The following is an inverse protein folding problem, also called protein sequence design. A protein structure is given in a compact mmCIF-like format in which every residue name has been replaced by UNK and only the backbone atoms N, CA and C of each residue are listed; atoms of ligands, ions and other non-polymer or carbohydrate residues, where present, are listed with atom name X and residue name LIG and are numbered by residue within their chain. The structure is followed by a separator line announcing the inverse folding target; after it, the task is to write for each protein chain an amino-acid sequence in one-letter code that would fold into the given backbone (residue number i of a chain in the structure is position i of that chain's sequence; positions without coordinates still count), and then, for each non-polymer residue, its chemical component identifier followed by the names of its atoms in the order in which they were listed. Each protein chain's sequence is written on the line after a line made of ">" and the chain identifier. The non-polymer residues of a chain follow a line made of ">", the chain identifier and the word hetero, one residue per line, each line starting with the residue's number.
data_IF_247979907952
#
_entry.id   IF_247979907952
#
_cell.length_a   1.000
_cell.length_b   1.000
_cell.length_c   1.000
_cell.angle_alpha   90.00
_cell.angle_beta   90.00
_cell.angle_gamma   90.00
#
_symmetry.space_group_name_H-M   'P 1'
#
loop_
_entity.id
_entity.type
_entity.pdbx_description
1 polymer ?
#
# COMPACT_ATOMS: atom_id res chain seq x y z
N UNK A 1 20.19 4.16 -20.88
CA UNK A 1 20.05 4.28 -18.47
C UNK A 1 18.55 5.05 -18.37
N UNK A 2 17.64 4.55 -17.88
CA UNK A 2 16.62 5.24 -17.39
C UNK A 2 16.94 6.43 -16.14
N UNK A 3 17.22 7.66 -16.88
CA UNK A 3 17.78 8.55 -15.65
C UNK A 3 16.50 8.52 -14.58
N UNK A 4 17.13 8.23 -13.53
CA UNK A 4 16.22 7.86 -12.05
C UNK A 4 15.19 6.45 -12.46
N UNK A 5 15.53 5.71 -12.71
CA UNK A 5 15.23 4.49 -12.42
C UNK A 5 14.11 4.38 -10.93
N UNK A 6 13.02 3.87 -10.57
CA UNK A 6 12.58 3.76 -9.80
C UNK A 6 13.06 1.95 -9.19
N UNK A 7 13.85 2.39 -7.78
CA UNK A 7 14.20 0.93 -7.10
C UNK A 7 12.39 0.78 -5.82
N UNK A 8 12.53 -0.74 -6.55
CA UNK A 8 11.20 -1.36 -5.73
C UNK A 8 11.71 -1.67 -4.60
N UNK A 9 10.76 -1.79 -3.55
CA UNK A 9 11.42 -2.65 -2.17
C UNK A 9 10.17 -3.15 -1.67
N UNK A 10 10.28 -3.88 -0.89
CA UNK A 10 9.38 -5.26 -0.92
C UNK A 10 10.08 -6.16 0.03
N UNK A 11 8.55 -6.94 0.82
CA UNK A 11 8.82 -7.82 1.99
C UNK A 11 8.01 -9.00 1.87
N UNK A 12 8.23 -10.37 2.32
CA UNK A 12 7.38 -11.34 2.40
C UNK A 12 8.23 -12.18 3.26
N UNK A 13 7.07 -12.45 4.58
CA UNK A 13 7.53 -13.30 5.71
C UNK A 13 6.69 -14.08 6.32
N UNK A 14 6.58 -15.32 6.25
CA UNK A 14 5.48 -16.34 6.55
C UNK A 14 5.80 -15.58 8.35
N UNK A 15 4.54 -15.08 8.57
CA UNK A 15 4.41 -14.73 9.98
C UNK A 15 2.78 -15.58 10.63
N UNK A 16 3.44 -17.18 10.11
CA UNK A 16 2.18 -17.86 10.75
C UNK A 16 0.47 -17.21 10.18
N UNK A 17 0.59 -16.80 9.29
CA UNK A 17 -0.96 -16.35 8.69
C UNK A 17 -1.49 -17.40 8.09
N UNK A 18 -1.15 -18.93 8.59
CA UNK A 18 -1.67 -19.62 7.68
C UNK A 18 -2.53 -20.39 9.23
N UNK A 19 -2.06 -20.38 9.88
CA UNK A 19 -2.53 -20.75 11.36
C UNK A 19 -3.92 -19.76 12.04
N UNK A 20 -4.30 -18.73 11.23
CA UNK A 20 -5.07 -17.54 11.61
C UNK A 20 -6.52 -17.88 11.02
N UNK A 21 -7.51 -18.18 11.34
CA UNK A 21 -8.53 -18.63 11.33
C UNK A 21 -9.49 -17.44 10.40
N UNK A 22 -9.68 -18.02 9.74
CA UNK A 22 -10.73 -16.62 8.25
C UNK A 22 -9.89 -15.47 7.64
N UNK A 23 -8.09 -15.87 7.80
CA UNK A 23 -7.02 -14.92 7.23
C UNK A 23 -6.10 -15.63 6.45
N UNK A 24 -6.16 -17.02 6.65
CA UNK A 24 -5.47 -18.34 6.14
C UNK A 24 -4.81 -17.58 4.48
N UNK A 25 -3.93 -17.65 4.56
CA UNK A 25 -3.03 -17.11 3.50
C UNK A 25 -1.55 -17.92 3.91
N UNK A 26 -1.69 -19.28 2.82
CA UNK A 26 -0.18 -20.02 3.11
C UNK A 26 0.88 -19.24 2.08
N UNK A 27 1.99 -19.32 2.08
CA UNK A 27 3.09 -18.77 1.45
C UNK A 27 2.94 -19.31 -0.06
N UNK A 28 2.50 -20.10 -0.93
CA UNK A 28 1.89 -20.55 -2.00
C UNK A 28 0.86 -19.27 -2.35
N UNK A 29 0.26 -19.02 -1.81
CA UNK A 29 -0.69 -17.61 -2.53
C UNK A 29 -0.38 -16.62 -2.44
N UNK A 30 0.79 -15.91 -1.56
CA UNK A 30 1.43 -14.66 -1.52
C UNK A 30 2.56 -14.75 -2.82
N UNK A 31 3.43 -16.18 -3.07
CA UNK A 31 3.76 -16.48 -4.47
C UNK A 31 3.11 -16.22 -5.76
N UNK A 32 2.06 -16.54 -5.50
CA UNK A 32 0.61 -16.16 -7.17
C UNK A 32 0.57 -14.87 -6.90
N UNK A 33 0.31 -14.24 -5.73
CA UNK A 33 0.08 -12.78 -5.79
C UNK A 33 1.25 -12.21 -6.75
N UNK A 34 2.49 -12.62 -6.50
CA UNK A 34 3.93 -11.96 -6.50
C UNK A 34 4.18 -12.35 -7.93
N UNK A 35 3.75 -13.04 -8.48
CA UNK A 35 3.83 -13.48 -10.28
C UNK A 35 2.98 -12.33 -10.76
N UNK A 36 1.80 -11.71 -10.49
CA UNK A 36 1.64 -10.57 -11.15
C UNK A 36 2.42 -9.17 -11.33
N UNK A 37 3.20 -9.26 -10.23
CA UNK A 37 4.16 -8.26 -10.28
C UNK A 37 5.87 -8.56 -10.89
N UNK A 38 5.77 -9.62 -10.71
CA UNK A 38 7.05 -10.21 -11.44
C UNK A 38 7.54 -9.85 -12.84
N UNK A 39 6.95 -9.66 -13.67
CA UNK A 39 7.60 -9.05 -14.99
C UNK A 39 7.88 -7.35 -15.38
N UNK A 40 7.20 -6.93 -14.01
CA UNK A 40 7.83 -5.08 -13.77
C UNK A 40 9.29 -4.96 -13.90
N UNK A 41 9.96 -4.61 -14.77
CA UNK A 41 11.13 -4.48 -15.26
C UNK A 41 11.74 -3.84 -14.19
N UNK A 42 11.32 -2.87 -13.25
CA UNK A 42 12.04 -1.81 -12.43
C UNK A 42 13.00 -2.94 -11.54
N UNK A 43 13.91 -3.01 -10.97
CA UNK A 43 14.87 -3.09 -10.17
C UNK A 43 14.05 -3.17 -8.62
N UNK A 44 13.68 -4.72 -8.14
CA UNK A 44 13.57 -5.22 -6.58
C UNK A 44 14.51 -5.54 -5.75
N UNK A 45 13.63 -4.81 -4.42
CA UNK A 45 14.68 -5.39 -3.58
C UNK A 45 13.82 -5.98 -2.15
N UNK A 46 13.88 -7.41 -2.51
CA UNK A 46 13.27 -8.19 -1.71
C UNK A 46 13.16 -8.78 -0.43
N UNK A 47 12.76 -8.64 0.65
CA UNK A 47 13.36 -9.11 2.07
C UNK A 47 12.52 -10.26 2.52
N UNK A 48 13.36 -11.19 2.54
CA UNK A 48 12.08 -12.34 3.13
C UNK A 48 13.15 -13.40 4.29
N UNK A 49 12.79 -14.68 4.22
CA UNK A 49 13.30 -15.73 4.88
C UNK A 49 13.97 -16.18 3.65
N UNK A 50 15.12 -17.30 4.22
CA UNK A 50 15.95 -18.38 3.39
C UNK A 50 15.40 -19.58 2.97
N UNK A 51 14.08 -19.83 3.26
CA UNK A 51 13.45 -21.34 2.62
C UNK A 51 12.37 -20.32 1.64
N UNK A 52 12.02 -18.79 1.12
CA UNK A 52 11.63 -18.80 0.47
C UNK A 52 12.08 -17.76 -0.69
N UNK A 53 13.15 -17.57 -0.41
CA UNK A 53 14.41 -16.79 -1.35
C UNK A 53 14.35 -17.57 -2.86
N UNK A 54 14.73 -18.69 -2.75
CA UNK A 54 14.97 -19.53 -4.45
C UNK A 54 13.30 -19.39 -5.15
N UNK A 55 12.41 -19.42 -4.70
CA UNK A 55 11.16 -19.60 -5.28
C UNK A 55 10.72 -18.25 -5.66
N UNK A 56 11.29 -16.89 -5.19
CA UNK A 56 11.29 -15.51 -5.91
C UNK A 56 11.97 -15.38 -6.80
N UNK A 57 13.86 -16.34 -6.48
CA UNK A 57 13.91 -15.79 -7.71
C UNK A 57 14.10 -16.60 -9.04
N UNK A 58 13.36 -18.06 -9.08
CA UNK A 58 12.85 -18.40 -10.12
C UNK A 58 11.77 -18.10 -10.55
N UNK A 59 10.82 -17.05 -10.00
CA UNK A 59 9.88 -16.76 -10.08
C UNK A 59 10.16 -15.11 -11.09
N UNK A 60 11.00 -14.84 -10.37
CA UNK A 60 11.58 -13.42 -11.41
C UNK A 60 12.65 -14.22 -12.43
N UNK A 61 13.02 -15.24 -12.40
CA UNK A 61 13.90 -15.63 -13.53
C UNK A 61 13.11 -16.17 -15.11
N UNK A 62 11.84 -16.34 -14.76
CA UNK A 62 11.14 -16.67 -16.00
C UNK A 62 10.60 -15.06 -16.21
N UNK A 63 11.23 -14.07 -16.49
CA UNK A 63 10.92 -12.76 -16.76
C UNK A 63 12.63 -12.51 -17.50
N UNK A 64 13.91 -13.12 -16.99
CA UNK A 64 14.83 -12.56 -17.23
C UNK A 64 15.24 -11.70 -16.36
N UNK A 65 14.80 -11.57 -15.55
CA UNK A 65 15.12 -10.42 -14.24
C UNK A 65 15.70 -10.88 -12.95
N UNK A 66 16.54 -11.88 -13.03
CA UNK A 66 17.39 -12.15 -11.96
C UNK A 66 18.42 -11.38 -11.98
N UNK A 67 18.95 -10.67 -12.55
CA UNK A 67 19.91 -9.66 -12.33
C UNK A 67 19.59 -8.14 -12.05
N UNK A 68 18.21 -7.85 -12.43
CA UNK A 68 17.49 -7.10 -11.63
C UNK A 68 17.11 -7.32 -10.08
N UNK A 69 17.03 -8.11 -9.51
CA UNK A 69 16.46 -8.46 -8.29
C UNK A 69 17.45 -9.51 -7.16
N UNK A 70 17.22 -8.44 -6.42
CA UNK A 70 18.22 -8.35 -4.87
C UNK A 70 17.46 -8.92 -3.64
N UNK A 71 17.77 -9.95 -3.31
CA UNK A 71 16.91 -10.67 -2.52
C UNK A 71 18.13 -10.92 -0.54
N UNK A 72 17.31 -9.99 0.36
CA UNK A 72 17.96 -10.08 1.52
C UNK A 72 17.39 -10.78 2.56
N UNK A 73 17.71 -11.81 3.01
CA UNK A 73 17.47 -12.65 4.03
C UNK A 73 17.93 -12.64 5.93
N UNK A 74 16.84 -11.72 6.31
CA UNK A 74 17.04 -10.87 8.05
C UNK A 74 16.45 -11.19 8.45
N UNK A 75 16.12 -11.37 9.89
CA UNK A 75 15.11 -11.23 11.01
C UNK A 75 14.14 -10.79 10.93
N UNK A 76 13.01 -10.57 11.22
CA UNK A 76 11.87 -8.94 11.24
C UNK A 76 12.94 -8.68 12.86
N UNK A 77 12.71 -8.59 13.37
CA UNK A 77 13.37 -8.87 15.02
C UNK A 77 14.27 -7.91 14.75
N UNK A 78 15.58 -8.17 14.26
CA UNK A 78 16.70 -7.50 13.95
C UNK A 78 16.40 -5.90 13.51
N UNK A 79 15.47 -5.31 12.82
CA UNK A 79 15.05 -4.44 11.98
C UNK A 79 14.75 -2.68 13.02
N UNK A 80 14.09 -3.37 14.41
CA UNK A 80 13.82 -2.88 15.47
C UNK A 80 13.52 -3.38 16.47
N UNK A 81 14.58 -3.97 17.21
CA UNK A 81 14.19 -4.93 18.84
C UNK A 81 13.50 -4.20 19.47
N UNK A 82 13.71 -2.80 19.95
CA UNK A 82 12.86 -1.76 20.68
C UNK A 82 11.00 -1.74 20.13
N UNK A 83 10.61 -1.48 18.95
CA UNK A 83 9.72 -1.42 17.82
C UNK A 83 8.66 -2.86 18.29
N UNK A 84 9.56 -3.87 18.09
CA UNK A 84 9.07 -5.78 18.18
C UNK A 84 8.77 -5.46 19.85
N UNK A 85 9.67 -5.23 20.94
CA UNK A 85 9.19 -5.66 21.96
C UNK A 85 8.01 -4.88 22.21
N UNK A 86 7.97 -3.77 22.23
CA UNK A 86 7.11 -3.10 22.42
C UNK A 86 5.53 -3.14 22.14
N UNK A 87 5.54 -3.72 20.78
CA UNK A 87 4.34 -4.32 19.97
C UNK A 87 3.97 -5.65 21.02
N UNK A 88 5.05 -6.59 20.73
CA UNK A 88 4.62 -7.55 21.85
C UNK A 88 4.02 -7.43 23.11
N UNK A 89 4.63 -6.53 24.12
CA UNK A 89 4.41 -6.12 24.89
C UNK A 89 2.65 -5.38 25.23
N UNK A 90 2.33 -4.53 24.33
CA UNK A 90 1.39 -3.98 24.16
C UNK A 90 -0.14 -5.04 24.12
N UNK A 91 0.52 -5.86 23.33
CA UNK A 91 -0.44 -7.30 23.27
C UNK A 91 -0.67 -7.88 24.08
N UNK A 92 0.61 -8.25 25.19
CA UNK A 92 -0.09 -9.16 26.25
C UNK A 92 -0.45 -8.56 27.29
N UNK A 93 -0.22 -6.53 27.17
CA UNK A 93 -1.08 -6.79 28.95
C UNK A 93 -2.31 -5.56 27.94
N UNK A 94 -2.64 -5.53 27.08
CA UNK A 94 -3.99 -5.31 26.38
C UNK A 94 -4.70 -6.02 25.30
N UNK A 95 -5.85 -6.69 25.05
CA UNK A 95 -6.66 -7.41 24.57
C UNK A 95 -6.74 -6.49 23.32
N UNK A 96 -6.41 -6.38 22.22
CA UNK A 96 -6.62 -5.61 21.10
C UNK A 96 -7.84 -5.11 20.16
N UNK A 97 -8.42 -6.56 20.13
CA UNK A 97 -9.62 -7.17 19.72
C UNK A 97 -11.16 -6.08 20.29
N UNK A 98 -10.65 -5.46 21.88
CA UNK A 98 -11.56 -4.67 22.71
C UNK A 98 -12.88 -4.03 22.05
N UNK A 99 -13.64 -4.18 21.73
CA UNK A 99 -14.63 -2.35 20.94
C UNK A 99 -14.06 -2.05 19.73
N UNK A 100 -13.50 -3.35 19.13
CA UNK A 100 -12.94 -3.15 17.44
C UNK A 100 -14.25 -3.51 16.73
N UNK A 101 -14.84 -2.97 15.58
CA UNK A 101 -15.94 -3.08 14.99
C UNK A 101 -15.93 -4.51 14.08
N UNK A 102 -14.21 -4.87 13.60
CA UNK A 102 -14.19 -6.23 13.78
C UNK A 102 -12.61 -6.99 14.40
N UNK A 103 -13.36 -7.40 15.74
CA UNK A 103 -12.02 -8.08 16.16
C UNK A 103 -11.80 -9.14 16.12
N UNK A 104 -12.03 -9.63 15.15
CA UNK A 104 -11.54 -10.94 14.61
C UNK A 104 -10.13 -10.76 13.62
N UNK A 105 -10.08 -9.16 12.59
CA UNK A 105 -9.18 -9.23 11.88
C UNK A 105 -7.64 -9.21 12.34
N UNK A 106 -7.00 -9.27 11.34
CA UNK A 106 -5.35 -9.86 11.94
C UNK A 106 -4.28 -8.66 12.59
N UNK A 107 -5.10 -7.73 12.34
CA UNK A 107 -4.20 -6.15 13.02
C UNK A 107 -5.12 -6.36 14.63
N UNK A 108 -5.81 -6.99 14.69
CA UNK A 108 -6.31 -6.84 16.12
C UNK A 108 -5.54 -8.34 16.68
N UNK A 109 -5.39 -9.50 16.40
CA UNK A 109 -5.01 -10.66 17.20
C UNK A 109 -3.39 -10.94 16.96
N UNK A 110 -3.02 -10.47 15.48
CA UNK A 110 -1.08 -10.65 15.00
C UNK A 110 -0.71 -9.42 15.33
N UNK A 111 0.31 -10.10 16.61
CA UNK A 111 1.39 -8.86 16.76
C UNK A 111 2.36 -8.90 15.77
N UNK A 112 2.91 -9.60 14.83
CA UNK A 112 4.01 -10.15 14.16
C UNK A 112 3.00 -9.57 12.53
N UNK A 113 1.94 -9.60 12.96
CA UNK A 113 1.08 -8.53 11.41
C UNK A 113 1.27 -7.16 11.72
N UNK A 114 1.33 -6.48 12.84
CA UNK A 114 1.29 -5.32 13.27
C UNK A 114 2.63 -4.88 12.84
N UNK A 115 3.50 -5.16 13.56
CA UNK A 115 4.95 -5.23 13.72
C UNK A 115 5.67 -5.21 12.31
N UNK A 116 5.40 -6.28 11.09
CA UNK A 116 5.23 -6.35 9.69
C UNK A 116 5.27 -5.08 8.86
N UNK A 117 3.94 -4.71 9.31
CA UNK A 117 3.39 -3.23 8.50
C UNK A 117 3.82 -2.18 9.20
N UNK A 118 4.88 -2.21 10.26
CA UNK A 118 5.37 -1.09 11.12
C UNK A 118 6.70 -0.92 10.20
N UNK A 119 7.38 -2.30 10.05
CA UNK A 119 8.56 -2.52 9.68
C UNK A 119 8.87 -1.82 7.79
N UNK A 120 7.68 -1.32 6.99
CA UNK A 120 7.65 -1.05 5.80
C UNK A 120 9.12 -0.23 5.29
N UNK A 121 9.22 1.44 6.37
CA UNK A 121 10.31 1.90 6.22
C UNK A 121 11.55 1.16 6.49
N UNK A 122 11.17 0.64 7.54
CA UNK A 122 12.91 0.33 7.92
C UNK A 122 13.76 -1.04 6.65
N UNK A 123 12.72 -1.47 5.97
CA UNK A 123 13.55 -2.39 5.03
C UNK A 123 14.07 -1.29 3.69
N UNK A 124 13.20 0.08 3.78
CA UNK A 124 13.26 0.46 2.08
C UNK A 124 15.10 1.71 2.93
N UNK A 125 14.72 1.88 4.20
CA UNK A 125 16.17 2.71 5.20
C UNK A 125 17.20 1.32 5.09
N UNK A 126 16.91 0.25 5.32
CA UNK A 126 18.37 -0.88 5.31
C UNK A 126 18.92 -0.66 3.23
N UNK A 127 17.91 -0.79 3.04
CA UNK A 127 18.19 -0.93 1.55
C UNK A 127 19.11 0.35 0.79
N UNK A 128 18.95 1.15 1.50
CA UNK A 128 18.82 2.46 1.14
C UNK A 128 20.71 2.88 1.80
N UNK A 129 20.79 1.60 2.88
CA UNK A 129 21.90 2.42 3.79
C UNK A 129 22.92 0.88 3.09
N UNK A 130 22.54 0.18 2.37
CA UNK A 130 23.61 -0.79 1.76
C UNK A 130 24.00 -0.35 0.35
N UNK A 131 23.63 1.46 -0.06
CA UNK A 131 23.96 1.18 -1.40
C UNK A 131 22.93 0.57 -2.48
N UNK A 132 21.80 0.10 -2.32
CA UNK A 132 21.00 -0.77 -3.23
C UNK A 132 20.47 -0.09 -4.23
N UNK A 133 19.74 1.07 -3.23
CA UNK A 133 18.98 1.74 -4.06
C UNK A 133 19.49 3.25 -5.57
N UNK A 134 18.55 3.86 -6.09
CA UNK A 134 18.63 4.61 -6.75
C UNK A 134 18.11 5.68 -5.56
N UNK A 135 18.01 6.86 -6.36
CA UNK A 135 17.54 8.09 -5.21
C UNK A 135 15.85 8.13 -5.45
N UNK A 136 15.09 7.50 -6.26
CA UNK A 136 13.75 7.46 -6.54
C UNK A 136 13.02 5.93 -6.24
N UNK A 137 12.66 6.01 -4.67
CA UNK A 137 12.01 4.53 -4.18
C UNK A 137 10.54 3.74 -3.96
N UNK A 138 10.17 3.21 -4.00
CA UNK A 138 8.64 2.52 -4.30
C UNK A 138 8.67 1.36 -2.71
N UNK A 139 7.85 1.50 -1.93
CA UNK A 139 7.56 0.31 -1.17
C UNK A 139 6.08 0.24 -1.90
N UNK A 140 6.30 -1.28 -2.32
CA UNK A 140 4.95 -1.96 -3.31
C UNK A 140 4.86 -3.09 -2.30
N UNK A 141 3.93 -3.38 -1.83
CA UNK A 141 3.17 -4.66 -1.01
C UNK A 141 3.86 -6.03 -1.70
N UNK A 142 3.76 -7.14 -1.45
CA UNK A 142 4.41 -8.40 -2.32
C UNK A 142 3.17 -8.95 -3.42
N UNK A 143 2.49 -8.76 -2.41
CA UNK A 143 1.20 -9.43 -2.52
C UNK A 143 0.34 -8.53 -3.51
N UNK A 144 0.68 -7.32 -3.70
CA UNK A 144 -0.14 -6.02 -4.44
C UNK A 144 -0.97 -7.21 -5.30
N UNK A 145 -1.80 -5.97 -6.16
CA UNK A 145 -3.08 -6.83 -7.00
C UNK A 145 -3.90 -8.09 -6.78
N UNK A 146 -3.39 -8.98 -5.43
CA UNK A 146 -3.83 -9.77 -4.78
C UNK A 146 -4.16 -11.09 -6.03
N UNK A 147 -3.24 -11.25 -7.00
CA UNK A 147 -3.06 -12.27 -7.99
C UNK A 147 -4.15 -11.81 -9.62
N UNK A 148 -4.98 -10.86 -9.35
CA UNK A 148 -5.68 -10.48 -10.11
C UNK A 148 -6.72 -9.25 -10.26
N UNK A 149 -6.89 -9.22 -8.96
CA UNK A 149 -8.04 -8.59 -8.23
C UNK A 149 -8.71 -7.38 -9.03
N UNK A 150 -7.71 -6.74 -9.47
CA UNK A 150 -8.00 -5.47 -10.34
C UNK A 150 -7.43 -5.31 -11.90
N UNK A 151 -6.09 -5.32 -11.98
CA UNK A 151 -5.41 -5.93 -13.07
C UNK A 151 -5.48 -7.32 -13.46
N UNK A 152 -5.97 -7.86 -14.34
CA UNK A 152 -6.30 -9.02 -14.62
C UNK A 152 -5.37 -10.12 -15.29
N UNK A 153 -4.79 -9.40 -16.32
CA UNK A 153 -3.61 -9.93 -17.49
C UNK A 153 -2.30 -9.49 -16.88
N UNK A 154 -1.89 -10.90 -16.38
CA UNK A 154 -0.33 -10.40 -15.75
C UNK A 154 0.97 -10.54 -16.68
N UNK A 155 0.85 -11.04 -17.41
CA UNK A 155 1.70 -11.03 -19.21
C UNK A 155 1.30 -9.46 -19.32
N UNK A 156 0.91 -8.86 -19.44
CA UNK A 156 1.12 -7.21 -19.89
C UNK A 156 1.82 -6.81 -18.76
N UNK A 157 2.04 -7.36 -18.02
CA UNK A 157 3.06 -6.59 -16.43
C UNK A 157 4.50 -6.73 -16.69
N UNK A 158 5.03 -6.25 -18.06
CA UNK A 158 5.99 -6.35 -18.82
C UNK A 158 6.46 -4.93 -18.95
N UNK A 159 6.66 -3.92 -17.78
CA UNK A 159 7.48 -2.43 -18.41
C UNK A 159 7.59 -2.07 -17.38
N UNK A 160 8.59 -0.81 -17.50
CA UNK A 160 8.92 0.24 -16.18
C UNK A 160 8.03 1.10 -15.29
N UNK A 161 7.95 0.61 -14.05
CA UNK A 161 7.41 2.31 -13.54
C UNK A 161 7.63 2.92 -13.28
N UNK A 162 7.15 4.00 -13.73
CA UNK A 162 7.80 5.96 -13.41
C UNK A 162 6.79 6.83 -13.28
N UNK A 163 7.15 7.84 -12.17
CA UNK A 163 6.55 8.60 -11.66
C UNK A 163 5.61 9.65 -12.77
N UNK A 164 3.99 9.31 -12.27
CA UNK A 164 3.60 10.31 -13.10
C UNK A 164 3.52 12.03 -12.13
N UNK A 165 3.11 13.06 -13.11
CA UNK A 165 2.56 14.27 -12.72
C UNK A 165 2.32 14.69 -11.12
N UNK A 166 1.26 13.21 -10.73
CA UNK A 166 0.71 13.45 -9.45
C UNK A 166 1.67 13.53 -8.35
N UNK A 167 2.90 12.97 -8.26
CA UNK A 167 3.70 12.47 -7.71
C UNK A 167 4.80 14.00 -7.31
N UNK A 168 4.73 14.01 -5.49
CA UNK A 168 5.52 15.20 -5.49
C UNK A 168 6.93 14.86 -4.84
N UNK A 169 7.59 14.92 -5.33
CA UNK A 169 9.29 14.20 -5.53
C UNK A 169 9.77 14.73 -3.82
N UNK A 170 9.25 16.40 -3.47
CA UNK A 170 9.79 16.65 -2.28
C UNK A 170 9.40 15.71 -0.68
N UNK A 171 8.05 15.06 -1.16
CA UNK A 171 7.03 14.31 0.04
C UNK A 171 7.62 13.04 -0.35
N UNK A 172 6.62 12.47 0.46
CA UNK A 172 6.26 10.89 1.04
C UNK A 172 5.10 11.17 0.51
N UNK A 173 4.92 9.89 -0.46
CA UNK A 173 3.52 10.13 -1.10
C UNK A 173 3.06 8.88 -0.81
N UNK A 174 1.58 8.94 -0.53
CA UNK A 174 0.40 8.37 0.40
C UNK A 174 -0.97 8.66 -0.67
N UNK A 175 -1.71 7.19 -0.43
CA UNK A 175 -2.76 7.63 -1.42
C UNK A 175 -3.93 6.68 -0.53
N UNK A 176 -4.81 7.07 -0.66
CA UNK A 176 -6.03 7.13 0.39
C UNK A 176 -7.48 7.36 -1.11
N UNK A 177 -8.23 6.18 -0.55
CA UNK A 177 -9.83 5.74 -0.67
C UNK A 177 -10.52 6.33 -0.21
N UNK A 178 -10.63 7.58 0.69
CA UNK A 178 -11.64 8.48 0.93
C UNK A 178 -10.75 9.90 1.08
N UNK A 179 -12.25 11.04 0.99
CA UNK A 179 -12.14 12.41 1.57
C UNK A 179 -11.10 12.91 2.27
N UNK A 180 -10.95 14.01 2.91
CA UNK A 180 -10.08 14.43 3.60
C UNK A 180 -10.91 14.09 5.22
N UNK A 181 -10.17 13.32 5.90
CA UNK A 181 -10.99 13.01 7.36
C UNK A 181 -10.73 13.99 8.77
N UNK A 182 -11.81 14.08 8.96
CA UNK A 182 -12.05 15.05 10.17
C UNK A 182 -12.27 14.49 11.59
N UNK A 183 -12.25 12.83 11.52
CA UNK A 183 -12.53 12.22 12.81
C UNK A 183 -11.19 12.04 13.18
N UNK A 184 -11.02 11.71 14.67
CA UNK A 184 -10.68 11.36 15.85
C UNK A 184 -9.71 10.05 15.30
N UNK A 185 -8.23 9.59 15.68
CA UNK A 185 -7.35 8.85 15.46
C UNK A 185 -8.55 7.84 16.29
N UNK A 186 -8.65 8.06 17.46
CA UNK A 186 -9.56 7.05 18.91
C UNK A 186 -10.79 6.82 17.77
N UNK A 187 -11.41 7.23 16.88
CA UNK A 187 -12.76 6.87 16.37
C UNK A 187 -12.39 5.82 15.46
N UNK A 188 -11.30 6.31 14.80
CA UNK A 188 -10.73 5.21 13.35
C UNK A 188 -10.21 3.63 13.77
N UNK A 189 -9.92 4.06 14.81
CA UNK A 189 -9.43 2.77 15.56
C UNK A 189 -10.75 1.84 16.21
N UNK A 190 -11.57 2.06 16.77
CA UNK A 190 -12.47 1.71 16.97
C UNK A 190 -13.26 0.99 15.65
N UNK A 191 -13.40 1.87 15.01
CA UNK A 191 -14.21 1.82 13.68
C UNK A 191 -13.63 1.17 12.80
N UNK A 192 -12.59 1.34 12.56
CA UNK A 192 -11.81 0.10 11.78
C UNK A 192 -11.82 0.42 10.57
N UNK A 193 -11.89 1.59 10.55
CA UNK A 193 -12.04 2.78 9.00
C UNK A 193 -10.90 2.98 8.16
N UNK A 194 -10.77 2.44 7.10
CA UNK A 194 -9.52 2.81 6.57
C UNK A 194 -9.37 4.33 5.41
N UNK A 195 -8.40 4.73 5.72
CA UNK A 195 -8.36 6.12 4.34
C UNK A 195 -7.28 6.07 4.17
N UNK A 196 -6.34 6.15 4.58
CA UNK A 196 -4.50 5.98 4.11
C UNK A 196 -4.26 4.33 3.87
N UNK A 197 -3.87 4.23 2.33
CA UNK A 197 -3.74 2.98 1.67
C UNK A 197 -2.25 2.53 2.45
N UNK A 198 -1.86 1.56 2.80
CA UNK A 198 -0.26 1.25 3.23
C UNK A 198 0.25 0.63 1.89
N UNK A 199 -0.06 -0.05 0.73
CA UNK A 199 -0.01 -0.93 -0.50
C UNK A 199 1.28 -0.52 -1.32
N UNK A 200 1.28 0.88 -1.43
CA UNK A 200 2.01 1.70 -2.15
C UNK A 200 2.66 3.34 -1.47
N UNK A 201 4.18 3.24 -1.58
CA UNK A 201 4.52 4.38 -0.73
C UNK A 201 5.41 5.07 -1.74
N UNK A 202 5.61 5.99 -1.91
CA UNK A 202 6.33 6.52 -2.95
C UNK A 202 7.53 7.69 -2.03
N UNK A 203 8.97 7.78 -2.13
CA UNK A 203 9.76 8.91 -1.77
C UNK A 203 11.18 8.92 -2.28
N UNK A 204 11.88 9.83 -2.06
CA UNK A 204 13.35 10.18 -2.54
C UNK A 204 14.11 9.31 -0.93
N UNK A 205 15.04 8.99 -1.42
CA UNK A 205 16.14 8.67 -0.13
C UNK A 205 15.95 9.31 1.27
N UNK A 206 15.99 10.55 0.74
CA UNK A 206 15.74 11.06 2.30
C UNK A 206 14.87 11.21 3.16
N UNK A 207 13.64 11.10 2.48
CA UNK A 207 12.10 11.51 2.94
C UNK A 207 11.79 10.29 3.55
N UNK A 208 12.54 8.49 2.72
CA UNK A 208 12.06 7.51 3.89
C UNK A 208 12.73 7.20 5.49
N UNK A 209 13.77 7.86 5.33
CA UNK A 209 14.90 7.87 6.42
C UNK A 209 14.04 9.10 7.64
N UNK A 210 13.31 9.75 6.89
CA UNK A 210 12.57 10.79 7.62
C UNK A 210 10.94 9.96 7.97
N UNK A 211 10.82 9.92 7.16
CA UNK A 211 9.36 8.44 7.16
C UNK A 211 9.42 7.24 8.62
N UNK A 212 10.96 6.47 8.28
CA UNK A 212 11.00 5.76 9.45
C UNK A 212 11.04 6.59 11.36
N UNK A 213 11.80 7.49 10.82
CA UNK A 213 11.52 8.61 12.58
C UNK A 213 10.24 8.66 13.06
N UNK A 214 9.10 9.17 11.97
CA UNK A 214 7.88 9.38 12.22
C UNK A 214 7.09 8.26 12.34
N UNK A 215 7.37 6.71 11.98
CA UNK A 215 6.60 5.84 12.56
C UNK A 215 7.41 5.36 14.16
N UNK A 216 8.97 5.46 14.03
CA UNK A 216 9.44 5.21 15.39
C UNK A 216 8.69 6.23 16.69
N UNK A 217 8.24 7.34 16.13
CA UNK A 217 7.35 8.21 16.81
C UNK A 217 6.19 7.66 17.10
N UNK A 218 5.70 7.37 16.18
CA UNK A 218 4.14 6.84 16.54
C UNK A 218 3.85 5.39 17.02
N UNK A 219 4.82 4.90 17.29
CA UNK A 219 4.94 3.49 17.64
C UNK A 219 4.85 4.06 19.10
N UNK A 220 5.47 4.72 19.78
CA UNK A 220 6.00 5.47 21.03
C UNK A 220 4.75 5.55 21.64
N UNK A 221 3.52 6.66 20.55
CA UNK A 221 2.27 7.10 21.16
C UNK A 221 1.51 6.43 21.31
N UNK A 222 1.24 5.46 20.40
CA UNK A 222 -0.02 4.39 20.26
C UNK A 222 0.11 3.24 21.06
N UNK A 223 1.59 2.80 21.66
CA UNK A 223 1.76 2.09 22.83
C UNK A 223 1.88 2.36 24.31
N UNK A 224 2.09 3.94 24.14
CA UNK A 224 1.39 4.39 25.64
C UNK A 224 -0.12 4.53 25.83
N UNK A 225 -0.84 4.70 25.00
CA UNK A 225 -1.99 4.25 25.02
C UNK A 225 -2.41 3.08 25.41
N UNK A 226 -1.57 1.92 25.07
CA UNK A 226 -1.88 0.36 24.96
C UNK A 226 -2.74 -0.25 24.04
N UNK A 227 -2.83 0.53 23.26
CA UNK A 227 -3.36 0.53 21.66
C UNK A 227 -2.02 0.43 20.38
N UNK A 228 -2.04 -0.85 19.56
CA UNK A 228 -1.58 -1.62 18.46
C UNK A 228 -2.51 -1.33 16.96
N UNK A 229 -1.91 -1.19 16.06
CA UNK A 229 -2.82 -1.57 15.02
C UNK A 229 -2.21 -1.56 13.55
N UNK A 230 -2.66 -2.25 12.34
CA UNK A 230 -1.88 -1.93 11.32
C UNK A 230 -1.31 -0.56 10.95
N UNK A 231 -0.55 -0.42 9.81
CA UNK A 231 0.38 0.85 9.13
C UNK A 231 -0.68 1.81 9.18
N UNK A 232 -1.78 1.92 8.25
CA UNK A 232 -2.92 2.34 7.88
C UNK A 232 -3.23 3.65 8.59
N UNK A 233 -3.78 3.90 10.23
CA UNK A 233 -3.92 4.53 11.16
C UNK A 233 -2.53 5.02 11.62
N UNK A 234 -1.29 4.39 11.76
CA UNK A 234 -0.22 5.17 11.71
C UNK A 234 0.49 6.03 10.99
N UNK A 235 0.53 5.91 9.54
CA UNK A 235 -0.07 6.64 8.27
C UNK A 235 -0.61 7.50 8.35
N UNK A 236 -1.69 7.74 8.92
CA UNK A 236 -2.39 8.65 9.07
C UNK A 236 -2.37 9.61 10.31
N UNK A 237 -1.53 9.16 11.38
CA UNK A 237 -1.19 9.86 12.60
C UNK A 237 0.30 10.51 12.08
N UNK A 238 0.88 10.17 11.31
CA UNK A 238 2.11 10.62 10.35
C UNK A 238 1.98 11.97 9.88
N UNK A 239 0.90 11.55 9.08
CA UNK A 239 0.43 13.10 7.97
C UNK A 239 -0.24 14.08 8.31
N UNK A 240 -0.65 13.31 9.35
CA UNK A 240 -1.08 14.66 10.52
C UNK A 240 -0.73 15.29 11.05
N UNK A 241 0.40 14.82 11.91
CA UNK A 241 1.41 15.24 13.12
C UNK A 241 2.54 16.45 12.19
N UNK A 242 3.01 15.45 10.82
CA UNK A 242 3.93 16.03 9.48
C UNK A 242 3.23 16.62 8.68
N UNK A 243 2.26 17.02 8.54
CA UNK A 243 1.55 17.15 7.02
C UNK A 243 2.57 18.13 5.66
N UNK A 244 3.36 18.78 6.07
CA UNK A 244 4.70 19.55 5.47
C UNK A 244 5.15 18.26 4.41
N UNK A 245 5.61 17.29 4.98
CA UNK A 245 6.35 15.85 4.97
C UNK A 245 5.68 15.18 4.10
N UNK A 246 4.51 15.16 3.39
CA UNK A 246 3.51 14.00 3.09
C UNK A 246 2.17 14.83 1.97
N UNK A 247 2.54 13.94 0.92
CA UNK A 247 1.53 14.14 0.05
C UNK A 247 0.60 13.17 -0.19
N UNK A 248 -0.58 13.65 0.26
CA UNK A 248 -1.53 12.70 -0.14
C UNK A 248 -2.56 12.43 -1.42
N UNK A 249 -2.14 11.58 -2.16
CA UNK A 249 -3.52 11.28 -3.55
C UNK A 249 -4.66 10.54 -3.35
N UNK A 250 -6.14 11.37 -3.95
CA UNK A 250 -6.74 10.49 -3.77
C UNK A 250 -7.07 9.33 -5.08
N UNK A 251 -7.40 8.27 -4.48
CA UNK A 251 -7.35 7.61 -5.82
C UNK A 251 -9.31 6.77 -5.23
N UNK A 252 -9.54 6.05 -6.39
CA UNK A 252 -10.76 5.42 -6.57
C UNK A 252 -11.37 3.90 -6.18
N UNK A 253 -10.03 3.16 -6.03
CA UNK A 253 -9.97 1.92 -5.87
C UNK A 253 -8.82 1.60 -5.01
N UNK A 254 -8.20 0.78 -3.97
CA UNK A 254 -7.04 0.29 -3.55
C UNK A 254 -5.81 -0.22 -5.05
N UNK A 255 -6.07 -0.96 -5.56
CA UNK A 255 -5.27 -1.10 -6.79
C UNK A 255 -4.50 -0.25 -7.71
N UNK A 256 -5.75 0.64 -8.38
CA UNK A 256 -5.58 1.82 -9.26
C UNK A 256 -5.00 2.66 -8.72
N UNK A 257 -4.26 2.85 -7.08
CA UNK A 257 -3.13 3.62 -6.75
C UNK A 257 -1.67 3.64 -7.48
N UNK A 258 -1.42 1.65 -8.41
CA UNK A 258 -0.47 2.51 -9.23
C UNK A 258 -0.46 2.59 -10.70
N UNK A 259 -1.60 3.65 -10.80
CA UNK A 259 -1.69 4.09 -12.39
C UNK A 259 -0.89 5.14 -12.11
N UNK A 260 -0.81 5.98 -11.16
CA UNK A 260 0.04 6.66 -10.54
C UNK A 260 1.47 6.90 -10.89
N UNK A 261 2.09 5.56 -11.18
CA UNK A 261 3.18 4.65 -11.66
C UNK A 261 3.34 4.00 -12.94
N UNK A 262 2.23 4.04 -13.89
CA UNK A 262 2.25 3.59 -14.87
C UNK A 262 2.13 4.49 -16.18
N UNK A 263 3.02 3.71 -16.99
CA UNK A 263 3.60 5.13 -18.52
C UNK A 263 1.78 4.91 -19.44
N UNK A 264 1.39 6.35 -19.57
CA UNK A 264 -0.16 6.28 -19.75
C UNK A 264 -0.27 5.56 -21.23
N UNK A 265 0.59 5.28 -21.81
CA UNK A 265 0.08 4.27 -23.22
C UNK A 265 0.41 2.82 -22.76
N UNK A 266 0.58 2.42 -21.71
CA UNK A 266 0.89 1.63 -21.22
C UNK A 266 -0.98 1.29 -20.44
N UNK A 267 -0.91 2.00 -19.37
CA UNK A 267 -2.18 1.96 -18.26
C UNK A 267 -3.03 1.97 -19.26
N UNK A 268 -3.58 2.27 -21.05
CA UNK A 268 -4.39 2.49 -21.45
C UNK A 268 -5.00 0.78 -22.25
N UNK A 269 -3.67 0.12 -22.27
CA UNK A 269 -3.84 -1.28 -22.95
C UNK A 269 -3.91 -2.41 -21.77
N UNK A 270 -4.03 -1.75 -20.10
CA UNK A 270 -3.80 -2.71 -19.28
C UNK A 270 -5.86 -3.34 -19.20
N UNK A 271 -6.00 -4.55 -19.40
CA UNK A 271 -6.54 -5.35 -19.12
C UNK A 271 -7.16 -5.27 -17.17
N UNK A 272 -8.73 -4.78 -16.69
CA UNK A 272 -8.95 -4.42 -15.19
C UNK A 272 -10.35 -5.71 -15.48
N UNK A 273 -10.26 -5.35 -14.38
CA UNK A 273 -11.41 -6.30 -13.45
C UNK A 273 -12.98 -4.70 -13.20
N UNK A 274 -13.81 -4.33 -14.21
CA UNK A 274 -14.10 -3.35 -14.06
C UNK A 274 -15.32 -3.26 -13.06
N UNK A 275 -15.94 -5.03 -12.70
CA UNK A 275 -16.56 -4.56 -11.48
C UNK A 275 -15.94 -4.22 -10.19
N UNK A 276 -14.82 -4.25 -10.01
CA UNK A 276 -14.25 -3.20 -8.82
C UNK A 276 -14.72 -2.01 -8.88
N UNK A 277 -15.03 -1.43 -10.45
CA UNK A 277 -15.22 0.11 -10.31
C UNK A 277 -16.65 0.29 -10.39
N UNK A 278 -16.25 1.03 -9.21
CA UNK A 278 -17.79 2.25 -8.87
C UNK A 278 -17.96 2.80 -9.42
N UNK A 279 -18.14 3.04 -11.24
CA UNK A 279 -18.25 4.59 -11.42
C UNK A 279 -19.05 5.67 -11.21
N UNK A 280 -20.46 5.58 -10.38
CA UNK A 280 -20.91 6.57 -9.52
C UNK A 280 -20.09 7.15 -8.98
N UNK A 281 -18.88 6.58 -8.01
CA UNK A 281 -18.07 7.20 -7.57
C UNK A 281 -17.40 8.29 -8.11
N UNK A 282 -16.82 7.98 -9.56
CA UNK A 282 -16.42 9.15 -10.22
C UNK A 282 -16.91 10.27 -10.64
N UNK A 283 -18.47 9.90 -10.98
CA UNK A 283 -18.75 10.75 -11.14
C UNK A 283 -19.73 11.64 -9.77
N UNK A 284 -19.89 10.97 -8.65
CA UNK A 284 -19.81 11.70 -8.08
C UNK A 284 -18.97 12.95 -7.22
N UNK A 285 -17.67 12.63 -7.66
CA UNK A 285 -17.03 13.81 -7.61
C UNK A 285 -16.70 14.63 -8.64
N UNK A 286 -16.68 14.18 -10.08
CA UNK A 286 -16.99 15.40 -11.34
C UNK A 286 -18.33 16.39 -10.69
N UNK A 287 -18.87 16.14 -10.11
CA UNK A 287 -20.89 16.43 -9.37
C UNK A 287 -20.15 17.43 -8.67
N UNK A 288 -19.29 17.31 -7.70
CA UNK A 288 -19.07 17.81 -6.78
C UNK A 288 -17.99 19.67 -6.98
N UNK A 289 -17.26 19.01 -8.30
CA UNK A 289 -16.25 19.58 -8.96
C UNK A 289 -16.95 21.00 -9.63
N UNK A 290 -18.04 20.15 -10.59
CA UNK A 290 -18.74 21.35 -11.05
C UNK A 290 -19.56 21.97 -10.52
N UNK A 291 -20.13 21.54 -9.40
CA UNK A 291 -20.98 21.83 -8.24
C UNK A 291 -20.06 23.36 -7.73
N UNK A 292 -18.84 22.99 -7.24
CA UNK A 292 -18.13 24.42 -7.01
C UNK A 292 -17.56 25.36 -7.63
N UNK A 293 -17.75 24.40 -9.23
CA UNK A 293 -17.28 25.95 -9.83
C UNK A 293 -17.87 26.51 -10.75
N UNK A 294 -19.52 26.07 -10.29
CA UNK A 294 -20.95 27.03 -10.58
C UNK A 294 -21.32 26.71 -12.13
N UNK A 295 -20.42 25.18 -12.44
CA UNK A 295 -20.92 24.97 -14.01
C UNK A 295 -22.18 23.89 -14.07
N UNK A 296 -23.53 25.14 -14.44
CA UNK A 296 -24.64 24.39 -14.08
C UNK A 296 -25.30 23.31 -15.31
N UNK A 297 -24.63 23.52 -16.49
CA UNK A 297 -24.92 22.23 -17.21
C UNK A 297 -24.07 21.09 -17.15
N UNK A 298 -22.82 21.08 -16.85
CA UNK A 298 -22.05 19.48 -16.48
C UNK A 298 -22.64 19.16 -14.63
N UNK A 299 -23.17 20.09 -14.07
CA UNK A 299 -23.55 19.52 -12.44
C UNK A 299 -24.97 18.46 -13.13
N UNK A 300 -25.96 19.04 -13.76
CA UNK A 300 -27.19 18.43 -14.21
C UNK A 300 -26.73 17.37 -14.98
N UNK A 301 -25.58 17.01 -16.02
CA UNK A 301 -25.18 16.02 -16.55
C UNK A 301 -24.53 15.05 -15.81
N UNK A 302 -23.94 15.30 -14.92
CA UNK A 302 -22.98 14.27 -14.28
C UNK A 302 -24.11 13.65 -12.36
N UNK A 303 -25.35 14.68 -12.59
CA UNK A 303 -26.49 14.39 -11.37
C UNK A 303 -26.89 13.29 -12.44
N UNK A 304 -27.65 13.35 -13.74
CA UNK A 304 -28.33 12.40 -14.33
C UNK A 304 -27.53 11.33 -14.36
N UNK A 305 -26.02 10.80 -15.07
CA UNK A 305 -25.32 10.29 -15.14
C UNK A 305 -25.32 9.32 -13.50
N UNK A 306 -24.70 10.44 -12.05
CA UNK A 306 -24.48 9.81 -10.75
C UNK A 306 -25.55 8.96 -10.55
N UNK A 307 -27.69 9.67 -10.63
CA UNK A 307 -28.39 8.49 -10.45
C UNK A 307 -28.53 7.21 -11.02
N UNK A 308 -28.03 7.34 -12.19
CA UNK A 308 -28.30 6.13 -13.79
C UNK A 308 -27.20 5.05 -12.62
N UNK A 309 -26.10 5.74 -12.92
CA UNK A 309 -24.94 4.66 -12.05
C UNK A 309 -24.66 4.00 -11.07
N UNK A 310 -25.64 4.83 -9.83
CA UNK A 310 -25.90 4.37 -8.47
C UNK A 310 -27.04 3.71 -8.25
N UNK A 311 -28.47 4.16 -8.82
CA UNK A 311 -29.26 2.84 -8.73
C UNK A 311 -29.72 2.26 -9.84
N UNK A 312 -29.32 2.87 -11.00
CA UNK A 312 -29.77 1.68 -12.07
C UNK A 312 -28.86 0.57 -12.54
N UNK A 313 -27.49 0.95 -12.89
CA UNK A 313 -26.50 0.15 -13.87
C UNK A 313 -25.43 0.40 -12.73
N UNK A 314 -25.45 0.05 -11.34
CA UNK A 314 -24.69 0.07 -10.54
C UNK A 314 -23.04 -0.80 -11.23
N UNK A 315 -23.32 -1.95 -12.03
CA UNK A 315 -22.28 -2.67 -12.77
C UNK A 315 -21.61 -2.28 -14.31
N UNK A 316 -21.70 -1.14 -14.20
CA UNK A 316 -21.72 -0.26 -15.75
C UNK A 316 -20.42 -0.09 -15.78
N UNK A 317 -19.26 -1.06 -16.38
CA UNK A 317 -17.96 -0.59 -17.10
C UNK A 317 -17.59 0.13 -17.52
N UNK A 318 -16.37 0.73 -17.43
CA UNK A 318 -15.81 2.09 -18.06
C UNK A 318 -14.91 1.34 -18.94
N UNK A 319 -15.07 1.65 -19.78
CA UNK A 319 -13.84 1.53 -20.84
C UNK A 319 -12.52 2.55 -20.97
#
# INVERSE_FOLDING_TARGET
>A
MIDNEITIVTAFYDIGRKDIKNFERDNDKYLSYFEFLAGIKNKMIIYTQENIKEKILDTRKKHNLEDKTIIITKELQEFDEQGYKKIIDTFRNYDQSINRKNPNNIECISPMYCYLMYLKPFFVCDAIQRGLTDEDIMWLDFGFNHGGNFFVDKDQFNFYLQKQNSIDENKINLFSIKNDNKQTLANIYFSMETFLMGGIIFAKSKNWLLFKHHMQKCIKYFTSFGIIDDDQIMLLWCARNYRKNYNIIKVYFWFDSLYHFIPQNIAKKLKINTNQIKYYKIIKEKLKEDFNNKNIKNTFINLIKYCYFKFINKNHKVL
#
